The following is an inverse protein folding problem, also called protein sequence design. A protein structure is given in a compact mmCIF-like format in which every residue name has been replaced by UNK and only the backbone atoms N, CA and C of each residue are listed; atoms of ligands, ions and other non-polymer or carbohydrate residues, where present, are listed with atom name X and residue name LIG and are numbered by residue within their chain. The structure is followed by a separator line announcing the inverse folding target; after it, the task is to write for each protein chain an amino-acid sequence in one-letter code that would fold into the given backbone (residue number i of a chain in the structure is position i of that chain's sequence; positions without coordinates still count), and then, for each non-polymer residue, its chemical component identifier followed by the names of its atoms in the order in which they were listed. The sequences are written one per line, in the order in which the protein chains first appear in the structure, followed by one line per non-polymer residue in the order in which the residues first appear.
data_IF_609848475459
#
_entry.id   IF_609848475459
#
_cell.length_a   1.000
_cell.length_b   1.000
_cell.length_c   1.000
_cell.angle_alpha   90.00
_cell.angle_beta   90.00
_cell.angle_gamma   90.00
#
_symmetry.space_group_name_H-M   'P 1'
#
loop_
_entity.id
_entity.type
_entity.pdbx_description
1 polymer ?
#
# COMPACT_ATOMS: atom_id res chain seq x y z
N UNK A 1 -15.74 11.26 0.74
CA UNK A 1 -16.02 10.01 -0.33
C UNK A 1 -15.58 10.35 -1.97
N UNK A 2 -15.98 11.59 -2.05
CA UNK A 2 -15.34 11.97 -3.16
C UNK A 2 -13.97 11.53 -3.67
N UNK A 3 -13.37 11.86 -2.42
CA UNK A 3 -11.85 12.18 -3.02
C UNK A 3 -11.33 10.65 -3.19
N UNK A 4 -11.81 9.35 -2.33
CA UNK A 4 -11.67 8.32 -2.53
C UNK A 4 -12.17 7.38 -3.63
N UNK A 5 -13.42 8.17 -4.59
CA UNK A 5 -13.32 8.02 -6.21
C UNK A 5 -12.83 8.55 -7.25
N UNK A 6 -12.12 9.05 -7.39
CA UNK A 6 -11.18 10.07 -7.77
C UNK A 6 -9.74 8.91 -8.13
N UNK A 7 -9.48 8.24 -6.81
CA UNK A 7 -8.35 7.43 -6.46
C UNK A 7 -8.39 5.90 -7.06
N UNK A 8 -9.45 5.32 -7.16
CA UNK A 8 -10.45 4.39 -7.65
C UNK A 8 -10.41 3.95 -9.35
N UNK A 9 -10.38 5.63 -9.89
CA UNK A 9 -11.40 5.49 -11.37
C UNK A 9 -10.17 5.01 -12.37
N UNK A 10 -9.10 5.52 -12.11
CA UNK A 10 -8.30 5.48 -13.18
C UNK A 10 -7.69 4.11 -14.29
N UNK A 11 -7.62 3.50 -13.91
CA UNK A 11 -7.18 2.26 -14.66
C UNK A 11 -8.60 1.34 -15.19
N UNK A 12 -9.82 1.54 -15.16
CA UNK A 12 -11.16 0.90 -15.31
C UNK A 12 -12.11 1.66 -15.35
N UNK A 13 -13.35 1.33 -15.94
CA UNK A 13 -14.36 2.44 -16.34
C UNK A 13 -14.97 1.63 -15.21
N UNK A 14 -15.23 1.44 -13.87
CA UNK A 14 -15.81 0.84 -13.03
C UNK A 14 -16.65 1.86 -12.13
N UNK A 15 -17.65 1.39 -11.81
CA UNK A 15 -18.71 2.21 -10.84
C UNK A 15 -18.29 1.87 -9.30
N UNK A 16 -18.60 2.66 -8.69
CA UNK A 16 -18.41 3.27 -7.04
C UNK A 16 -18.41 1.67 -6.45
N UNK A 17 -19.73 1.59 -6.77
CA UNK A 17 -20.18 0.36 -6.10
C UNK A 17 -19.46 -0.93 -6.67
N UNK A 18 -18.88 -0.73 -7.59
CA UNK A 18 -17.89 -2.28 -7.92
C UNK A 18 -16.61 -2.62 -7.86
N UNK A 19 -16.04 -1.15 -7.52
CA UNK A 19 -14.43 -0.74 -7.25
C UNK A 19 -14.72 -1.55 -5.53
N UNK A 20 -15.68 -0.91 -4.52
CA UNK A 20 -16.28 -1.54 -3.42
C UNK A 20 -16.00 -2.68 -3.19
N UNK A 21 -16.86 -3.53 -4.03
CA UNK A 21 -16.55 -5.01 -4.22
C UNK A 21 -15.48 -5.57 -4.64
N UNK A 22 -14.71 -4.84 -5.21
CA UNK A 22 -13.50 -5.76 -5.46
C UNK A 22 -12.28 -5.09 -4.38
N UNK A 23 -12.52 -4.15 -4.06
CA UNK A 23 -11.65 -4.18 -2.81
C UNK A 23 -11.46 -4.98 -1.73
N UNK A 24 -13.10 -5.04 -1.28
CA UNK A 24 -13.26 -5.93 -0.09
C UNK A 24 -12.92 -7.73 -0.60
N UNK A 25 -14.04 -7.97 -1.54
CA UNK A 25 -13.22 -8.97 -2.41
C UNK A 25 -11.52 -9.83 -2.50
N UNK A 26 -11.19 -8.58 -2.59
CA UNK A 26 -9.19 -8.49 -2.78
C UNK A 26 -8.90 -8.77 -1.82
N UNK A 27 -9.26 -8.32 -0.38
CA UNK A 27 -8.90 -8.08 0.85
C UNK A 27 -9.49 -9.86 1.53
N UNK A 28 -10.41 -10.47 1.26
CA UNK A 28 -11.43 -11.41 1.67
C UNK A 28 -10.60 -12.76 0.74
N UNK A 29 -10.44 -12.57 -0.15
CA UNK A 29 -9.80 -13.71 -1.13
C UNK A 29 -8.00 -13.64 -0.97
N UNK A 30 -7.43 -12.32 -0.64
CA UNK A 30 -5.97 -12.26 -0.29
C UNK A 30 -5.86 -13.25 0.88
N UNK A 31 -6.83 -13.19 1.85
CA UNK A 31 -6.74 -13.74 3.05
C UNK A 31 -7.04 -15.05 3.33
N UNK A 32 -8.01 -15.63 2.14
CA UNK A 32 -8.28 -17.06 1.98
C UNK A 32 -6.86 -17.49 0.95
N UNK A 33 -6.74 -17.22 0.22
CA UNK A 33 -5.18 -17.71 -0.19
C UNK A 33 -4.41 -17.85 0.51
N UNK A 34 -3.97 -16.76 1.19
CA UNK A 34 -2.66 -16.77 2.25
C UNK A 34 -2.49 -17.67 3.51
N UNK A 35 -4.06 -17.92 4.03
CA UNK A 35 -4.58 -18.79 4.29
C UNK A 35 -4.38 -20.25 4.02
N UNK A 36 -4.63 -20.64 3.06
CA UNK A 36 -3.98 -21.66 2.09
C UNK A 36 -2.87 -22.00 1.85
N UNK A 37 -2.18 -21.39 1.49
CA UNK A 37 -0.54 -21.70 1.32
C UNK A 37 0.20 -22.05 2.84
N UNK A 38 -0.40 -21.05 3.70
CA UNK A 38 0.32 -21.59 4.92
C UNK A 38 -0.61 -23.08 5.47
N UNK A 39 -1.58 -23.60 5.41
CA UNK A 39 -1.89 -24.70 5.44
C UNK A 39 -1.48 -26.12 5.06
N UNK A 40 -1.44 -25.42 3.26
CA UNK A 40 -0.86 -26.28 2.60
C UNK A 40 0.64 -27.15 3.04
N UNK A 41 1.01 -27.97 1.92
CA UNK A 41 2.30 -28.79 2.05
C UNK A 41 3.58 -28.10 2.27
N UNK A 42 3.49 -26.41 1.41
CA UNK A 42 4.55 -25.25 1.26
C UNK A 42 4.81 -24.84 2.48
N UNK A 43 3.67 -24.85 3.46
CA UNK A 43 4.48 -24.30 4.80
C UNK A 43 4.77 -25.36 6.02
N UNK A 44 5.14 -26.40 5.44
CA UNK A 44 6.29 -26.79 6.44
C UNK A 44 7.39 -26.48 5.96
N UNK A 45 7.96 -25.92 5.24
CA UNK A 45 9.13 -25.23 4.62
C UNK A 45 8.94 -23.76 4.42
N UNK A 46 9.65 -23.18 5.48
CA UNK A 46 9.49 -21.63 5.65
C UNK A 46 9.78 -20.79 4.77
N UNK A 47 11.41 -21.32 4.44
CA UNK A 47 11.43 -20.38 2.90
C UNK A 47 10.51 -20.68 2.14
N UNK A 48 10.41 -21.99 1.26
CA UNK A 48 9.24 -21.79 0.66
C UNK A 48 8.17 -21.52 0.65
N UNK A 49 7.88 -21.24 1.64
CA UNK A 49 6.55 -20.34 2.06
C UNK A 49 6.81 -19.10 1.93
N UNK A 50 7.76 -18.68 2.19
CA UNK A 50 8.05 -17.01 2.24
C UNK A 50 8.14 -16.72 0.52
N UNK A 51 8.78 -17.79 -0.16
CA UNK A 51 9.13 -17.13 -1.18
C UNK A 51 7.79 -17.67 -2.37
N UNK A 52 6.73 -18.55 -2.18
CA UNK A 52 5.46 -18.77 -2.48
C UNK A 52 4.75 -17.45 -2.29
N UNK A 53 4.59 -16.83 -1.10
CA UNK A 53 3.96 -15.60 -0.23
C UNK A 53 4.49 -14.46 -0.69
N UNK A 54 5.85 -14.51 -1.01
CA UNK A 54 6.41 -13.33 -1.80
C UNK A 54 5.65 -13.09 -3.26
N UNK A 55 5.87 -14.15 -4.45
CA UNK A 55 5.07 -14.01 -5.75
C UNK A 55 3.78 -13.62 -5.26
N UNK A 56 2.98 -14.42 -4.43
CA UNK A 56 1.91 -14.05 -4.45
C UNK A 56 1.54 -12.55 -4.04
N UNK A 57 2.50 -11.65 -3.35
CA UNK A 57 2.05 -10.62 -3.13
C UNK A 57 2.58 -9.82 -3.99
N UNK A 58 3.55 -10.39 -4.87
CA UNK A 58 4.11 -8.94 -5.51
C UNK A 58 2.67 -9.80 -7.14
N UNK A 59 2.50 -10.34 -7.32
CA UNK A 59 1.06 -10.79 -8.40
C UNK A 59 0.28 -10.17 -8.18
N UNK A 60 -0.57 -10.01 -7.11
CA UNK A 60 -1.69 -9.17 -6.39
C UNK A 60 -1.14 -7.74 -6.27
N UNK A 61 -0.11 -7.39 -5.90
CA UNK A 61 0.50 -5.82 -6.11
C UNK A 61 -0.05 -5.38 -7.99
N UNK A 62 0.55 -6.54 -8.61
CA UNK A 62 0.31 -6.39 -10.07
C UNK A 62 -1.43 -6.38 -10.51
N UNK A 63 -1.81 -7.46 -10.03
CA UNK A 63 -3.47 -7.26 -10.48
C UNK A 63 -3.91 -6.25 -10.08
N UNK A 64 -3.56 -5.41 -8.76
CA UNK A 64 -3.90 -4.03 -8.11
C UNK A 64 -3.99 -2.58 -8.73
N UNK A 65 -2.78 -2.89 -9.20
CA UNK A 65 -2.34 -2.06 -10.14
C UNK A 65 -3.09 -1.88 -11.62
N UNK A 66 -3.81 -2.64 -12.17
CA UNK A 66 -4.56 -3.10 -13.17
C UNK A 66 -6.03 -2.57 -12.82
N UNK A 67 -6.57 -2.59 -11.62
CA UNK A 67 -7.81 -2.20 -10.72
C UNK A 67 -7.94 -0.97 -10.31
N UNK A 68 -6.77 -0.62 -9.63
CA UNK A 68 -6.95 0.45 -9.10
C UNK A 68 -6.11 1.44 -9.87
N UNK A 69 -6.12 2.72 -9.16
CA UNK A 69 -4.89 3.87 -9.84
C UNK A 69 -4.07 3.43 -8.36
N UNK A 70 -2.79 4.17 -9.34
CA UNK A 70 -1.12 3.42 -8.61
C UNK A 70 -1.37 3.95 -7.17
N UNK A 71 -1.91 5.01 -6.88
CA UNK A 71 -1.96 5.30 -4.99
C UNK A 71 -2.92 4.51 -4.68
N UNK A 72 -4.08 4.16 -5.10
CA UNK A 72 -5.22 2.88 -4.64
C UNK A 72 -4.87 1.43 -4.20
N UNK A 73 -3.86 1.04 -5.47
CA UNK A 73 -3.15 0.28 -5.43
C UNK A 73 -2.29 -0.32 -3.92
N UNK A 74 -1.19 0.61 -4.08
CA UNK A 74 -0.93 0.54 -2.64
C UNK A 74 -1.46 0.56 -1.50
N UNK A 75 -2.58 1.86 -1.28
CA UNK A 75 -3.28 1.77 -0.33
C UNK A 75 -3.92 0.10 0.08
N UNK A 76 -4.66 -0.76 -0.96
CA UNK A 76 -5.35 -1.90 -1.18
C UNK A 76 -4.23 -2.81 -0.90
N UNK A 77 -3.04 -2.51 -1.03
CA UNK A 77 -1.94 -3.48 -0.48
C UNK A 77 -1.86 -3.40 0.97
N UNK A 78 -1.50 -2.60 1.11
CA UNK A 78 -1.60 -2.11 2.76
C UNK A 78 -2.56 -2.78 3.09
N UNK A 79 -3.59 -2.74 3.34
CA UNK A 79 -4.66 -2.74 3.69
C UNK A 79 -4.69 -4.26 3.99
N UNK A 80 -4.79 -4.83 2.34
CA UNK A 80 -4.78 -6.49 2.44
C UNK A 80 -3.59 -7.31 3.33
N UNK A 81 -2.38 -6.71 3.33
CA UNK A 81 -1.42 -7.08 4.01
C UNK A 81 -1.96 -6.80 5.86
N UNK A 82 -2.51 -5.87 6.14
CA UNK A 82 -2.65 -5.67 7.77
C UNK A 82 -3.81 -6.06 7.81
N UNK A 83 -5.04 -6.72 6.79
CA UNK A 83 -6.08 -7.77 7.32
C UNK A 83 -5.09 -8.60 7.67
N UNK A 84 -4.34 -9.59 7.08
CA UNK A 84 -3.61 -10.56 6.72
C UNK A 84 -3.20 -11.27 8.46
N UNK A 85 -2.32 -9.84 8.87
CA UNK A 85 -2.02 -10.08 9.60
C UNK A 85 -2.77 -9.96 11.06
N UNK A 86 -3.87 -9.23 10.68
CA UNK A 86 -5.01 -9.05 12.28
C UNK A 86 -6.26 -10.28 12.11
N UNK A 87 -5.78 -11.20 10.97
CA UNK A 87 -7.02 -12.58 11.00
C UNK A 87 -5.74 -13.35 11.04
N UNK A 88 -4.58 -13.74 11.02
CA UNK A 88 -4.15 -14.24 11.39
C UNK A 88 -3.27 -14.27 13.24
N UNK A 89 -3.83 -13.33 14.07
CA UNK A 89 -4.00 -12.96 15.31
C UNK A 89 -5.38 -13.53 16.09
N UNK A 90 -6.34 -13.02 15.19
CA UNK A 90 -7.75 -13.25 15.52
C UNK A 90 -8.06 -14.67 15.30
N UNK A 91 -7.89 -14.93 14.09
CA UNK A 91 -8.00 -16.59 14.09
C UNK A 91 -7.54 -17.96 14.14
N UNK A 92 -5.77 -17.22 14.05
CA UNK A 92 -5.03 -18.72 14.39
C UNK A 92 -4.60 -18.62 15.99
N UNK A 93 -4.07 -17.66 16.11
CA UNK A 93 -2.81 -17.22 17.40
C UNK A 93 -3.68 -17.26 18.46
N UNK A 94 -4.77 -16.27 18.63
CA UNK A 94 -6.02 -16.32 19.52
C UNK A 94 -6.20 -17.75 20.23
N UNK A 95 -7.15 -18.47 19.41
CA UNK A 95 -7.98 -19.43 19.25
C UNK A 95 -7.34 -20.62 19.69
N UNK A 96 -5.84 -20.91 18.95
CA UNK A 96 -4.50 -21.89 19.44
C UNK A 96 -4.06 -22.03 20.77
N UNK A 97 -3.98 -20.44 21.36
CA UNK A 97 -3.41 -20.44 22.34
C UNK A 97 -4.63 -20.98 23.53
N UNK A 98 -5.71 -20.35 23.19
CA UNK A 98 -6.84 -20.76 24.42
C UNK A 98 -6.94 -22.27 24.34
N UNK A 99 -6.79 -22.93 23.49
CA UNK A 99 -6.70 -24.21 23.46
C UNK A 99 -5.54 -24.63 24.21
N UNK A 100 -4.35 -24.52 23.97
CA UNK A 100 -2.92 -24.67 25.03
C UNK A 100 -3.35 -24.56 26.34
N UNK A 101 -3.96 -23.24 26.66
CA UNK A 101 -4.15 -23.01 28.11
C UNK A 101 -5.17 -23.69 28.54
N UNK A 102 -6.39 -24.29 28.19
CA UNK A 102 -7.49 -25.20 28.44
C UNK A 102 -6.60 -26.96 28.93
N UNK A 103 -6.00 -26.75 27.63
CA UNK A 103 -5.27 -28.06 28.00
C UNK A 103 -4.23 -28.11 29.28
N UNK A 104 -3.70 -27.12 29.61
CA UNK A 104 -2.78 -26.81 30.65
C UNK A 104 -3.53 -27.10 32.11
N UNK A 105 -4.56 -26.18 31.86
CA UNK A 105 -5.01 -26.36 32.92
C UNK A 105 -6.07 -27.40 33.37
N UNK A 106 -6.23 -28.03 32.35
CA UNK A 106 -6.79 -29.43 32.63
C UNK A 106 -5.89 -30.85 33.08
N UNK A 107 -4.58 -30.16 33.02
CA UNK A 107 -3.62 -31.42 33.84
C UNK A 107 -3.13 -32.34 32.08
N UNK A 108 -3.38 -32.10 31.34
CA UNK A 108 -3.22 -32.51 29.61
C UNK A 108 -2.05 -32.37 28.83
N UNK A 109 -1.45 -32.55 28.54
CA UNK A 109 -0.24 -32.45 27.30
C UNK A 109 -0.70 -31.32 26.41
N UNK A 110 -0.83 -30.38 26.04
CA UNK A 110 -1.11 -29.56 24.87
C UNK A 110 -0.72 -29.79 23.59
N UNK A 111 -1.65 -29.71 22.49
CA UNK A 111 -1.10 -30.36 21.01
C UNK A 111 -0.19 -29.65 20.36
N UNK A 112 0.92 -30.02 20.05
CA UNK A 112 2.20 -28.92 19.48
C UNK A 112 1.79 -28.16 18.42
N UNK A 113 0.57 -28.69 17.41
CA UNK A 113 0.78 -28.02 16.44
C UNK A 113 0.20 -26.67 16.51
N UNK A 114 -1.01 -25.95 17.65
CA UNK A 114 -1.03 -24.84 17.78
C UNK A 114 -0.14 -23.91 18.39
N UNK A 115 0.78 -24.45 18.82
CA UNK A 115 2.59 -23.65 19.16
C UNK A 115 2.88 -23.59 17.62
N UNK A 116 3.26 -24.26 17.15
CA UNK A 116 3.73 -24.24 15.47
C UNK A 116 2.90 -23.58 14.44
N UNK A 117 1.78 -23.68 14.49
CA UNK A 117 1.07 -22.59 13.81
C UNK A 117 0.91 -21.25 14.16
N UNK A 118 0.83 -20.53 15.65
CA UNK A 118 0.98 -19.64 16.38
C UNK A 118 2.18 -19.35 16.10
N UNK A 119 3.33 -19.42 16.08
CA UNK A 119 4.86 -19.54 15.84
C UNK A 119 4.83 -18.53 14.58
N UNK A 120 4.62 -19.54 13.23
CA UNK A 120 4.71 -19.60 12.01
C UNK A 120 4.01 -17.93 11.90
N UNK A 121 2.48 -17.95 12.20
CA UNK A 121 2.01 -17.03 12.00
C UNK A 121 2.66 -15.49 12.53
N UNK A 122 2.91 -15.84 13.94
CA UNK A 122 3.52 -14.64 14.52
C UNK A 122 4.59 -13.90 13.16
N UNK A 123 5.86 -15.15 13.05
CA UNK A 123 6.94 -15.07 12.40
C UNK A 123 6.32 -13.80 11.08
N UNK A 124 5.15 -14.60 10.15
CA UNK A 124 5.07 -13.79 8.99
C UNK A 124 4.90 -11.84 9.78
N UNK A 125 4.16 -12.52 11.03
CA UNK A 125 3.41 -10.48 11.18
C UNK A 125 4.37 -9.61 11.01
N UNK A 126 5.62 -10.51 11.83
CA UNK A 126 6.97 -9.75 12.22
C UNK A 126 7.60 -9.24 11.12
N UNK A 127 7.53 -10.32 9.50
CA UNK A 127 8.16 -9.83 8.75
C UNK A 127 7.34 -8.69 7.71
N UNK A 128 6.32 -8.81 8.37
CA UNK A 128 5.29 -7.74 6.53
C UNK A 128 4.89 -6.63 7.58
N UNK A 129 5.40 -6.78 8.95
CA UNK A 129 6.03 -5.47 10.02
C UNK A 129 6.29 -4.24 9.13
N UNK A 130 7.54 -3.84 8.97
CA UNK A 130 7.76 -2.81 8.10
C UNK A 130 7.83 -2.58 6.84
N UNK A 131 7.40 -3.84 6.01
CA UNK A 131 6.68 -3.78 4.57
C UNK A 131 5.19 -3.08 4.80
N UNK A 132 4.35 -3.03 5.45
CA UNK A 132 2.88 -2.77 5.42
C UNK A 132 2.95 -0.85 6.08
N UNK A 133 3.87 -0.95 6.80
CA UNK A 133 3.80 0.37 7.92
C UNK A 133 4.61 1.49 6.31
N UNK A 134 5.78 1.04 5.66
CA UNK A 134 6.28 2.04 4.42
C UNK A 134 5.22 1.85 3.42
N UNK A 135 4.64 0.98 2.97
CA UNK A 135 3.25 0.43 2.10
C UNK A 135 2.18 1.99 2.40
N UNK A 136 1.86 1.60 4.11
CA UNK A 136 0.78 2.69 4.05
C UNK A 136 1.24 4.25 4.04
N UNK A 137 2.46 4.94 4.33
CA UNK A 137 3.04 5.92 4.46
C UNK A 137 3.53 6.32 3.06
N UNK A 138 3.87 5.17 2.16
CA UNK A 138 4.60 5.50 0.79
C UNK A 138 2.94 6.15 -0.10
N UNK A 139 1.62 6.16 0.34
CA UNK A 139 0.46 6.73 0.02
C UNK A 139 1.11 8.10 -0.57
N UNK A 140 1.72 8.93 1.04
CA UNK A 140 1.70 10.23 0.93
C UNK A 140 2.99 10.54 -0.14
N UNK A 141 3.89 9.93 -0.47
CA UNK A 141 4.75 10.19 -1.70
C UNK A 141 4.63 9.61 -2.96
N UNK A 142 4.39 10.82 -4.16
CA UNK A 142 4.24 10.10 -5.14
C UNK A 142 5.30 9.78 -6.03
N UNK A 143 6.05 9.92 -5.84
CA UNK A 143 7.54 9.61 -6.26
C UNK A 143 7.35 7.91 -6.42
N UNK A 144 6.95 7.24 -5.30
CA UNK A 144 7.29 5.67 -5.29
C UNK A 144 5.97 5.49 -6.10
N UNK A 145 5.01 6.07 -6.23
CA UNK A 145 3.56 5.24 -7.01
C UNK A 145 3.27 5.72 -8.20
N UNK A 146 3.84 6.80 -8.61
CA UNK A 146 3.48 7.54 -9.97
C UNK A 146 4.62 7.03 -10.91
N UNK A 147 4.87 6.05 -11.04
CA UNK A 147 5.60 5.15 -12.20
C UNK A 147 4.62 4.06 -12.80
N UNK A 148 5.13 3.34 -14.19
CA UNK A 148 4.47 2.15 -14.58
C UNK A 148 4.93 0.84 -13.63
N UNK A 149 6.43 1.34 -13.24
CA UNK A 149 6.35 -0.10 -12.23
C UNK A 149 6.40 -0.27 -11.10
N UNK A 150 5.19 0.59 -10.34
CA UNK A 150 5.23 0.68 -9.00
C UNK A 150 4.93 -0.55 -8.40
N UNK A 151 4.17 -1.88 -9.00
CA UNK A 151 4.15 -3.02 -8.45
C UNK A 151 5.23 -3.41 -8.31
N UNK A 152 5.99 -3.37 -9.38
CA UNK A 152 7.33 -4.15 -9.13
C UNK A 152 8.17 -3.19 -7.85
N UNK A 153 8.31 -1.55 -7.45
CA UNK A 153 8.54 -0.83 -5.95
C UNK A 153 8.17 -1.56 -5.53
N UNK A 154 6.92 -2.03 -5.21
CA UNK A 154 6.46 -2.77 -4.10
C UNK A 154 6.51 -3.94 -3.97
N UNK A 155 7.39 -5.10 -4.29
CA UNK A 155 7.94 -6.00 -4.20
C UNK A 155 9.20 -6.06 -3.70
N UNK A 156 9.63 -4.70 -4.26
CA UNK A 156 11.04 -4.86 -3.75
C UNK A 156 11.05 -3.95 -2.20
N UNK A 157 9.90 -3.36 -1.88
CA UNK A 157 10.07 -2.45 -0.69
C UNK A 157 9.75 -4.23 0.36
N UNK A 158 8.85 -4.75 -0.07
CA UNK A 158 8.47 -5.81 0.69
C UNK A 158 10.07 -6.80 1.07
N UNK A 159 10.65 -7.02 0.23
CA UNK A 159 12.02 -7.60 0.53
C UNK A 159 12.97 -7.09 1.31
N UNK A 160 13.52 -5.39 1.08
CA UNK A 160 13.42 -4.76 1.65
C UNK A 160 13.54 -4.77 2.88
N UNK A 161 12.06 -4.74 3.64
CA UNK A 161 11.54 -4.89 4.99
C UNK A 161 11.65 -6.18 5.79
N UNK A 162 11.38 -7.19 4.39
CA UNK A 162 11.55 -8.60 5.37
C UNK A 162 13.72 -8.66 5.52
N UNK A 163 14.51 -7.97 4.41
CA UNK A 163 15.64 -7.83 4.67
C UNK A 163 16.01 -7.65 6.05
N UNK A 164 15.73 -6.70 6.57
CA UNK A 164 16.06 -5.63 7.67
C UNK A 164 15.35 -6.29 8.53
N UNK A 165 14.20 -6.94 8.99
CA UNK A 165 13.59 -7.41 9.49
C UNK A 165 14.50 -8.92 9.76
N UNK A 166 14.78 -9.53 8.73
CA UNK A 166 16.01 -10.83 8.94
C UNK A 166 17.01 -10.20 9.57
N UNK A 167 17.91 -9.19 9.47
CA UNK A 167 19.11 -8.60 10.53
C UNK A 167 18.36 -8.95 11.76
N UNK A 168 17.30 -8.05 12.64
CA UNK A 168 16.94 -8.09 13.86
C UNK A 168 16.59 -9.44 14.13
N UNK A 169 16.22 -10.09 14.08
CA UNK A 169 15.57 -11.14 14.32
C UNK A 169 16.76 -12.15 14.63
N UNK A 170 17.74 -12.22 13.69
CA UNK A 170 18.98 -12.78 13.63
C UNK A 170 19.91 -12.90 15.01
N UNK A 171 20.20 -10.99 14.82
CA UNK A 171 20.75 -10.59 16.45
C UNK A 171 20.29 -11.08 17.47
N UNK A 172 19.26 -10.59 17.67
CA UNK A 172 18.08 -10.81 18.65
C UNK A 172 17.98 -12.30 18.90
N UNK A 173 18.04 -13.09 18.07
CA UNK A 173 18.17 -14.96 18.55
C UNK A 173 19.76 -14.90 19.32
N UNK A 174 20.86 -13.78 19.48
CA UNK A 174 22.09 -14.75 19.47
C UNK A 174 22.61 -14.76 18.77
N UNK A 175 22.39 -14.93 17.28
CA UNK A 175 23.31 -15.37 16.46
C UNK A 175 24.01 -14.08 15.73
N UNK A 176 25.36 -14.83 14.93
CA UNK A 176 26.25 -13.81 14.30
C UNK A 176 24.89 -12.78 12.98
N UNK A 177 25.53 -11.66 13.36
CA UNK A 177 24.38 -10.57 12.42
C UNK A 177 25.13 -10.58 11.31
N UNK A 178 23.72 -11.16 9.93
CA UNK A 178 23.89 -11.15 8.86
C UNK A 178 24.31 -9.75 8.07
N UNK A 179 25.38 -8.68 8.14
CA UNK A 179 25.75 -7.76 7.72
C UNK A 179 24.98 -8.00 6.10
N UNK A 180 25.51 -8.80 5.37
CA UNK A 180 25.32 -8.77 3.99
C UNK A 180 23.66 -8.14 4.18
N UNK A 181 23.13 -8.57 4.50
CA UNK A 181 21.35 -7.83 4.84
C UNK A 181 21.23 -6.33 3.90
N UNK A 182 22.00 -5.44 5.15
CA UNK A 182 22.14 -4.41 4.33
C UNK A 182 22.46 -3.90 3.24
N UNK A 183 23.57 -4.71 2.59
CA UNK A 183 24.20 -4.49 1.58
C UNK A 183 23.35 -4.59 0.46
N UNK A 184 22.59 -5.65 0.13
CA UNK A 184 21.23 -6.10 -0.47
C UNK A 184 20.51 -5.03 -0.12
N UNK A 185 19.66 -5.03 0.71
CA UNK A 185 18.59 -3.71 0.85
C UNK A 185 18.83 -2.71 0.39
N UNK A 186 20.15 -2.07 0.60
CA UNK A 186 20.55 -1.09 -0.01
C UNK A 186 20.82 -0.67 -1.49
N UNK A 187 21.29 -1.93 -2.02
CA UNK A 187 21.49 -1.91 -3.37
C UNK A 187 19.97 -2.14 -4.32
N UNK A 188 18.51 -3.05 -3.62
CA UNK A 188 17.38 -2.53 -3.86
C UNK A 188 16.82 -1.53 -3.62
N UNK A 189 17.09 -0.99 -2.59
CA UNK A 189 16.45 0.89 -2.60
C UNK A 189 16.92 1.49 -3.46
N UNK A 190 18.47 1.56 -3.63
CA UNK A 190 18.80 2.42 -5.30
C UNK A 190 17.93 1.63 -6.25
N UNK A 191 17.54 0.53 -6.69
CA UNK A 191 17.15 -0.05 -7.83
C UNK A 191 15.61 0.25 -7.49
N UNK A 192 15.04 0.54 -6.33
CA UNK A 192 13.78 1.31 -6.53
C UNK A 192 13.91 2.65 -6.65
N UNK A 193 14.44 3.42 -6.25
CA UNK A 193 14.80 4.88 -6.64
C UNK A 193 14.80 4.87 -8.49
N UNK A 194 15.79 4.15 -9.01
CA UNK A 194 16.09 3.82 -9.95
C UNK A 194 14.55 4.00 -11.46
N UNK A 195 14.06 2.43 -10.76
CA UNK A 195 12.83 2.55 -11.14
C UNK A 195 11.95 3.26 -11.43
N UNK A 196 11.93 4.29 -10.49
CA UNK A 196 10.56 5.63 -9.99
C UNK A 196 11.23 6.66 -10.77
N UNK A 197 12.40 6.74 -11.32
CA UNK A 197 13.12 7.60 -12.49
C UNK A 197 12.56 7.13 -13.75
N UNK A 198 12.79 5.55 -13.63
CA UNK A 198 12.48 5.74 -15.32
C UNK A 198 11.32 5.08 -16.00
N UNK A 199 10.26 4.98 -15.00
CA UNK A 199 8.98 4.71 -14.90
C UNK A 199 7.92 5.78 -14.87
N UNK A 200 9.29 7.03 -14.56
CA UNK A 200 8.13 8.47 -14.19
C UNK A 200 7.59 8.19 -15.82
N UNK A 201 5.87 9.15 -15.55
CA UNK A 201 5.40 9.64 -16.48
C UNK A 201 6.50 10.87 -17.37
N UNK A 202 6.57 10.17 -18.62
CA UNK A 202 7.31 11.26 -20.17
C UNK A 202 6.94 12.86 -19.65
N UNK A 203 7.38 13.83 -19.24
CA UNK A 203 7.07 15.37 -19.63
C UNK A 203 6.96 15.84 -20.73
N UNK A 204 7.28 14.76 -21.72
CA UNK A 204 7.11 15.55 -23.04
C UNK A 204 5.88 15.22 -23.76
N UNK A 205 4.61 14.70 -22.83
CA UNK A 205 3.40 14.59 -23.32
C UNK A 205 2.45 15.86 -22.89
N UNK A 206 3.25 16.70 -21.97
CA UNK A 206 2.83 17.91 -21.49
C UNK A 206 3.55 19.07 -21.87
N UNK A 207 4.02 18.88 -23.64
CA UNK A 207 4.61 19.72 -24.81
C UNK A 207 3.38 20.64 -25.05
N UNK A 208 2.78 21.69 -24.23
CA UNK A 208 1.43 22.37 -24.87
C UNK A 208 2.00 23.17 -26.00
N UNK A 209 2.70 22.78 -26.81
CA UNK A 209 2.94 23.68 -28.20
C UNK A 209 2.41 22.86 -29.18
N UNK A 210 1.47 21.34 -28.61
CA UNK A 210 0.88 20.12 -29.70
C UNK A 210 -0.18 20.81 -29.01
N UNK A 211 -0.41 21.31 -28.35
CA UNK A 211 -2.40 21.60 -27.94
C UNK A 211 -2.67 22.91 -28.98
N UNK A 212 -3.70 22.69 -30.22
CA UNK A 212 -4.12 24.07 -30.90
C UNK A 212 -5.20 24.42 -29.98
N UNK A 213 -4.46 24.73 -28.34
CA UNK A 213 -5.76 25.53 -27.58
C UNK A 213 -5.04 26.80 -27.76
N UNK A 214 -5.92 27.71 -27.44
CA UNK A 214 -5.55 28.99 -26.60
C UNK A 214 -5.09 29.44 -25.25
N UNK A 215 -3.96 30.00 -25.27
CA UNK A 215 -3.78 30.48 -23.58
C UNK A 215 -5.25 30.54 -22.72
N UNK A 216 -6.45 30.82 -22.96
CA UNK A 216 -7.54 31.03 -22.09
C UNK A 216 -8.01 29.82 -21.98
N UNK A 217 -8.12 29.11 -22.95
CA UNK A 217 -8.55 27.42 -23.12
C UNK A 217 -7.46 27.01 -22.01
N UNK A 218 -6.46 26.66 -21.87
CA UNK A 218 -5.46 26.35 -21.46
C UNK A 218 -5.58 26.79 -19.82
N UNK A 219 -5.92 27.57 -19.30
CA UNK A 219 -6.15 28.42 -18.11
C UNK A 219 -7.23 28.11 -17.52
N UNK A 220 -7.98 27.97 -18.40
CA UNK A 220 -10.00 27.26 -18.29
C UNK A 220 -9.76 25.62 -17.50
N UNK A 221 -8.95 25.14 -18.58
CA UNK A 221 -8.64 23.72 -18.16
C UNK A 221 -8.04 23.30 -17.06
N UNK A 222 -6.82 24.23 -16.98
CA UNK A 222 -6.15 24.23 -15.84
C UNK A 222 -6.52 24.34 -13.98
N UNK A 223 -7.32 25.48 -14.58
CA UNK A 223 -8.43 25.50 -13.24
C UNK A 223 -9.89 24.82 -12.83
N UNK A 224 -10.05 24.08 -13.85
CA UNK A 224 -11.27 22.79 -13.48
C UNK A 224 -10.06 21.70 -13.22
N UNK A 225 -9.19 21.31 -13.66
CA UNK A 225 -8.38 19.99 -13.41
C UNK A 225 -7.98 20.25 -11.11
N UNK A 226 -7.57 21.89 -11.44
CA UNK A 226 -7.14 21.96 -10.19
C UNK A 226 -8.13 21.89 -9.43
N UNK A 227 -9.73 22.08 -9.66
CA UNK A 227 -10.89 22.74 -9.01
C UNK A 227 -11.20 21.17 -9.10
N UNK A 228 -11.66 19.90 -9.84
CA UNK A 228 -11.57 18.71 -9.54
C UNK A 228 -10.58 17.78 -8.94
N UNK A 229 -9.54 18.15 -9.00
CA UNK A 229 -8.35 17.01 -8.14
C UNK A 229 -7.83 17.66 -6.68
N UNK A 230 -7.58 18.82 -6.52
CA UNK A 230 -7.27 19.23 -5.04
C UNK A 230 -8.11 20.13 -4.23
N UNK A 231 -9.68 20.54 -5.34
CA UNK A 231 -10.43 21.38 -3.50
C UNK A 231 -11.35 19.93 -2.73
N UNK A 232 -11.43 19.24 -2.64
CA UNK A 232 -11.59 18.20 -2.15
C UNK A 232 -11.06 18.46 -0.64
N UNK A 233 -9.42 18.52 -0.54
CA UNK A 233 -8.73 18.42 0.47
C UNK A 233 -8.29 20.52 0.42
N UNK A 234 -8.02 21.10 -0.59
CA UNK A 234 -7.79 22.43 -0.47
C UNK A 234 -8.57 23.72 -0.71
N UNK A 235 -9.83 23.31 -0.48
CA UNK A 235 -10.73 24.17 -0.62
C UNK A 235 -11.00 25.15 1.04
N UNK A 236 -11.57 26.10 1.01
CA UNK A 236 -11.77 26.99 2.04
C UNK A 236 -12.56 25.61 3.21
N UNK A 237 -13.54 25.47 3.07
CA UNK A 237 -13.97 24.38 3.65
C UNK A 237 -14.16 23.01 2.87
N UNK A 238 -13.19 22.28 3.19
CA UNK A 238 -12.87 20.57 3.06
C UNK A 238 -13.80 19.74 2.74
N UNK A 239 -13.87 18.80 1.61
CA UNK A 239 -15.30 18.24 1.76
C UNK A 239 -14.90 16.73 2.67
N UNK A 240 -12.88 16.97 2.62
CA UNK A 240 -12.61 15.74 3.43
C UNK A 240 -13.60 16.16 4.71
N UNK A 241 -14.26 15.03 4.99
CA UNK A 241 -14.45 15.02 6.77
C UNK A 241 -13.59 14.92 7.68
N UNK A 242 -12.87 15.40 8.66
CA UNK A 242 -11.86 15.55 9.49
C UNK A 242 -10.84 16.47 9.14
N UNK A 243 -10.81 17.10 8.28
CA UNK A 243 -10.25 18.73 7.81
C UNK A 243 -10.75 19.97 8.36
N UNK A 244 -10.58 20.60 9.24
CA UNK A 244 -11.79 21.81 9.57
C UNK A 244 -11.20 22.78 8.70
N UNK A 245 -9.81 22.86 8.19
CA UNK A 245 -9.53 24.11 7.18
C UNK A 245 -8.51 23.34 6.35
N UNK A 246 -8.09 23.94 5.20
CA UNK A 246 -7.30 23.46 4.16
C UNK A 246 -6.11 23.13 4.39
N UNK A 247 -5.28 21.92 4.46
CA UNK A 247 -3.56 21.67 4.82
C UNK A 247 -2.97 22.96 4.83
N UNK A 248 -2.17 22.79 5.48
CA UNK A 248 -0.59 23.71 5.67
C UNK A 248 -1.80 25.69 5.30
N UNK A 249 -2.82 25.95 5.26
CA UNK A 249 -3.36 27.17 4.88
C UNK A 249 -3.38 27.25 3.53
N UNK A 250 -3.00 26.52 2.53
CA UNK A 250 -3.28 26.75 0.91
C UNK A 250 -4.89 26.61 0.66
N UNK A 251 -5.49 27.41 0.69
CA UNK A 251 -6.79 27.24 -0.21
C UNK A 251 -6.49 27.46 -1.70
N UNK A 252 -6.74 26.81 -2.55
CA UNK A 252 -6.63 26.71 -3.84
C UNK A 252 -7.74 27.47 -4.65
N UNK A 253 -9.25 27.24 -4.17
CA UNK A 253 -10.04 28.08 -4.53
C UNK A 253 -10.27 29.54 -4.02
N UNK A 254 -9.71 30.18 -3.28
CA UNK A 254 -9.58 31.18 -2.46
C UNK A 254 -8.29 32.25 -3.42
N UNK A 255 -7.72 31.22 -3.63
CA UNK A 255 -6.26 32.37 -4.62
C UNK A 255 -7.01 32.08 -6.23
N UNK A 256 -7.74 31.54 -6.51
CA UNK A 256 -8.17 31.88 -7.99
C UNK A 256 -9.57 33.37 -7.85
N UNK A 257 -10.63 33.00 -6.60
CA UNK A 257 -11.50 33.95 -6.45
C UNK A 257 -10.38 35.58 -6.12
N UNK A 258 -9.52 35.45 -5.94
CA UNK A 258 -8.27 36.45 -5.41
C UNK A 258 -7.84 37.37 -6.22
N UNK A 259 -7.67 36.74 -7.42
CA UNK A 259 -7.14 36.95 -9.15
C UNK A 259 -8.26 37.91 -9.78
N UNK A 260 -9.48 37.15 -9.28
CA UNK A 260 -10.52 37.97 -10.26
C UNK A 260 -11.00 38.76 -9.29
N UNK A 261 -11.07 39.24 -8.29
CA UNK A 261 -11.68 40.76 -7.54
C UNK A 261 -10.33 41.43 -7.71
N UNK A 262 -8.87 41.10 -8.58
CA UNK A 262 -8.12 42.24 -8.90
C UNK A 262 -7.83 42.67 -10.40
N UNK A 263 -8.93 41.91 -10.97
CA UNK A 263 -8.98 42.44 -12.23
C UNK A 263 -10.85 43.54 -12.41
N UNK A 264 -11.20 43.36 -11.38
CA UNK A 264 -12.55 44.29 -11.50
C UNK A 264 -12.04 45.79 -10.69
N UNK A 265 -11.03 45.95 -10.69
CA UNK A 265 -10.39 47.31 -10.02
C UNK A 265 -9.14 48.03 -11.23
N UNK A 266 -9.92 48.40 -12.52
CA UNK A 266 -9.76 49.20 -13.14
C UNK A 266 -10.67 49.76 -14.24
#
# INVERSE_FOLDING_TARGET
LVGSEMCIRDSLDITQLQAVFLSLGGIVIGWIIYDGLCRSPLGKNDLILALAGLVFLVLLSFIYTQVFSHRGAFMQMGVTIGTMMVANVAMVIIPGQKKVVQALKAGDDPNPIYGVRGKQRSLHNNYLTLPVIFVMIGGHYPIIFATEYSWLILGLILIIGALIRHFFNTKHKGLPAPYWTWLVASLLAVCSVLLSYAGAPNNNVYKVSNLNMTKEEIHKTAVELVIERCSSCHAREPLWEGLAFAPKGICLLYTSDAADERRGVD
#
